data_IF_448603156686
#
_entry.id   IF_448603156686
#
_cell.length_a   1.000
_cell.length_b   1.000
_cell.length_c   1.000
_cell.angle_alpha   90.00
_cell.angle_beta   90.00
_cell.angle_gamma   90.00
#
_symmetry.space_group_name_H-M   'P 1'
#
loop_
_entity.id
_entity.type
_entity.pdbx_description
1 polymer ?
#
# COMPACT_ATOMS: atom_id res chain seq x y z
N UNK A 1 -12.43 4.26 -11.66
CA UNK A 1 -11.99 2.57 -11.28
C UNK A 1 -10.73 2.36 -10.70
N UNK A 2 -9.62 3.59 -11.19
CA UNK A 2 -8.54 2.92 -10.96
C UNK A 2 -7.98 3.41 -9.49
N UNK A 3 -8.85 4.40 -8.60
CA UNK A 3 -8.20 4.39 -7.55
C UNK A 3 -8.76 3.65 -6.26
N UNK A 4 -9.68 2.70 -6.80
CA UNK A 4 -9.87 1.31 -5.83
C UNK A 4 -9.18 0.35 -6.34
N UNK A 5 -9.06 -0.22 -7.58
CA UNK A 5 -8.16 -0.83 -8.33
C UNK A 5 -6.59 -1.01 -8.02
N UNK A 6 -6.08 0.50 -7.71
CA UNK A 6 -4.56 0.53 -7.43
C UNK A 6 -4.64 0.27 -5.69
N UNK A 7 -5.48 1.08 -5.18
CA UNK A 7 -5.11 0.64 -3.54
C UNK A 7 -5.81 -1.05 -3.04
N UNK A 8 -6.59 -1.43 -3.31
CA UNK A 8 -6.69 -3.18 -3.84
C UNK A 8 -6.39 -4.10 -4.70
N UNK A 9 -5.20 -4.18 -5.36
CA UNK A 9 -5.13 -5.00 -6.40
C UNK A 9 -5.51 -6.44 -6.80
N UNK A 10 -5.07 -7.33 -5.18
CA UNK A 10 -5.76 -8.35 -5.32
C UNK A 10 -7.24 -8.66 -5.73
N UNK A 11 -7.74 -7.64 -4.90
CA UNK A 11 -9.50 -7.50 -4.93
C UNK A 11 -9.65 -7.24 -6.25
N UNK A 12 -9.35 -6.58 -6.88
CA UNK A 12 -9.15 -6.36 -8.36
C UNK A 12 -9.08 -7.48 -9.24
N UNK A 13 -7.92 -8.09 -9.44
CA UNK A 13 -7.83 -9.35 -9.66
C UNK A 13 -8.56 -10.37 -9.20
N UNK A 14 -9.08 -10.36 -8.08
CA UNK A 14 -9.80 -11.51 -8.11
C UNK A 14 -11.66 -11.44 -8.72
N UNK A 15 -11.62 -10.11 -8.67
CA UNK A 15 -13.34 -9.62 -9.31
C UNK A 15 -12.91 -9.87 -10.38
N UNK A 16 -12.47 -9.43 -11.34
CA UNK A 16 -12.03 -9.61 -12.86
C UNK A 16 -12.11 -10.74 -13.01
N UNK A 17 -11.16 -11.44 -12.63
CA UNK A 17 -11.31 -13.28 -13.00
C UNK A 17 -12.65 -13.60 -12.37
N UNK A 18 -13.35 -13.69 -11.61
CA UNK A 18 -14.72 -13.84 -11.72
C UNK A 18 -15.56 -13.22 -12.40
N UNK A 19 -15.78 -12.44 -12.72
CA UNK A 19 -16.17 -11.27 -13.53
C UNK A 19 -16.45 -12.02 -15.39
N UNK A 20 -14.77 -12.00 -15.88
CA UNK A 20 -14.42 -12.50 -17.01
C UNK A 20 -14.82 -14.08 -17.20
N UNK A 21 -15.27 -14.69 -15.96
CA UNK A 21 -15.56 -16.12 -16.25
C UNK A 21 -17.01 -16.40 -16.52
N UNK A 22 -17.68 -15.57 -16.05
CA UNK A 22 -18.95 -15.39 -16.33
C UNK A 22 -18.90 -14.98 -17.77
N UNK A 23 -19.54 -15.42 -18.90
CA UNK A 23 -20.25 -14.92 -19.92
C UNK A 23 -21.56 -14.23 -19.77
N UNK A 24 -21.28 -13.10 -18.89
CA UNK A 24 -22.64 -12.12 -18.74
C UNK A 24 -22.73 -10.92 -19.83
N UNK A 25 -24.09 -11.40 -20.49
CA UNK A 25 -24.76 -9.84 -21.82
C UNK A 25 -25.19 -9.20 -20.74
N UNK A 26 -24.14 -8.64 -19.87
CA UNK A 26 -24.66 -6.84 -19.68
C UNK A 26 -24.23 -5.92 -19.97
N UNK A 27 -24.93 -4.61 -19.80
CA UNK A 27 -24.40 -3.78 -20.53
C UNK A 27 -23.41 -3.23 -19.30
N UNK A 28 -22.93 -1.82 -19.97
CA UNK A 28 -21.16 -1.79 -19.21
C UNK A 28 -21.59 -1.10 -18.05
N UNK A 29 -22.94 -0.42 -17.68
CA UNK A 29 -23.39 0.06 -16.23
C UNK A 29 -23.54 -1.02 -15.33
N UNK A 30 -24.43 -1.96 -15.56
CA UNK A 30 -24.53 -2.99 -14.66
C UNK A 30 -22.92 -3.76 -14.51
N UNK A 31 -22.41 -4.11 -15.51
CA UNK A 31 -20.90 -4.63 -15.40
C UNK A 31 -20.12 -3.48 -13.75
N UNK A 32 -19.96 -2.19 -14.14
CA UNK A 32 -19.07 -1.11 -13.65
C UNK A 32 -20.14 -1.36 -12.15
N UNK A 33 -21.35 -1.62 -12.09
CA UNK A 33 -22.17 -1.69 -10.88
C UNK A 33 -21.83 -3.04 -10.10
N UNK A 34 -21.90 -4.08 -10.91
CA UNK A 34 -21.19 -5.26 -9.94
C UNK A 34 -19.81 -5.00 -9.61
N UNK A 35 -19.21 -4.98 -10.14
CA UNK A 35 -17.69 -4.35 -10.52
C UNK A 35 -17.77 -3.72 -8.67
N UNK A 36 -18.15 -3.11 -8.59
CA UNK A 36 -17.97 -1.77 -7.65
C UNK A 36 -18.33 -2.31 -6.04
N UNK A 37 -20.20 -3.03 -6.38
CA UNK A 37 -20.37 -3.82 -5.52
C UNK A 37 -19.39 -4.91 -5.02
N UNK A 38 -18.63 -5.74 -5.56
CA UNK A 38 -18.13 -6.57 -4.93
C UNK A 38 -16.52 -6.09 -4.73
N UNK A 39 -15.97 -5.26 -5.22
CA UNK A 39 -14.98 -4.36 -4.20
C UNK A 39 -15.16 -3.94 -3.07
N UNK A 40 -16.86 -3.29 -2.83
CA UNK A 40 -16.90 -2.73 -1.95
C UNK A 40 -17.31 -3.88 -0.40
N UNK A 41 -17.97 -5.01 -0.78
CA UNK A 41 -17.83 -6.04 0.11
C UNK A 41 -16.82 -6.86 0.11
N UNK A 42 -16.12 -6.77 -1.08
CA UNK A 42 -14.29 -7.01 -0.27
C UNK A 42 -13.65 -6.71 0.42
N UNK A 43 -13.66 -4.57 0.46
CA UNK A 43 -13.16 -4.15 1.57
C UNK A 43 -13.45 -4.17 2.69
N UNK A 44 -15.21 -4.40 2.77
CA UNK A 44 -15.75 -4.05 4.42
C UNK A 44 -15.90 -5.54 5.06
N UNK A 45 -15.66 -6.71 4.23
CA UNK A 45 -15.90 -8.18 5.14
C UNK A 45 -14.60 -9.10 5.14
N UNK A 46 -13.56 -8.26 4.50
CA UNK A 46 -12.19 -9.22 4.37
C UNK A 46 -11.31 -8.48 5.07
N UNK A 47 -10.85 -9.16 6.63
CA UNK A 47 -10.03 -7.89 7.21
C UNK A 47 -8.27 -7.81 6.59
N UNK A 48 -7.75 -6.74 6.14
CA UNK A 48 -6.54 -6.39 5.95
C UNK A 48 -5.33 -7.89 6.33
N UNK A 49 -5.61 -8.15 7.57
CA UNK A 49 -4.87 -8.85 8.18
C UNK A 49 -4.73 -10.62 7.63
N UNK A 50 -5.63 -10.83 7.22
CA UNK A 50 -5.26 -11.91 6.24
C UNK A 50 -4.79 -12.13 4.90
N UNK A 51 -5.08 -10.92 4.13
CA UNK A 51 -3.89 -10.03 2.75
C UNK A 51 -2.72 -10.53 3.10
N UNK A 52 -2.10 -11.41 1.60
CA UNK A 52 -0.48 -11.47 1.89
C UNK A 52 0.07 -9.90 1.34
N UNK A 53 -0.60 -9.00 0.52
CA UNK A 53 -0.33 -7.82 0.01
C UNK A 53 0.19 -6.96 0.38
N UNK A 54 0.50 -7.11 2.27
CA UNK A 54 0.89 -5.95 3.10
C UNK A 54 2.08 -5.80 2.26
N UNK A 55 2.67 -4.33 2.81
CA UNK A 55 3.93 -3.66 2.56
C UNK A 55 4.38 -3.47 4.41
N UNK A 56 5.39 -3.25 4.48
CA UNK A 56 6.41 -3.93 5.25
C UNK A 56 7.31 -2.39 5.58
N UNK A 57 6.96 -1.36 6.45
CA UNK A 57 7.09 -0.66 6.06
C UNK A 57 8.55 0.16 7.64
N UNK A 58 9.87 -0.18 6.99
CA UNK A 58 10.80 0.82 8.75
C UNK A 58 11.01 2.36 8.48
N UNK A 59 10.47 2.92 9.64
CA UNK A 59 10.64 4.06 9.66
C UNK A 59 11.93 4.52 10.99
N UNK A 60 13.25 5.22 10.29
CA UNK A 60 14.29 5.21 11.17
C UNK A 60 15.15 6.61 10.86
N UNK A 61 14.79 7.76 11.44
CA UNK A 61 15.46 9.32 10.77
C UNK A 61 16.05 9.47 12.24
N UNK A 62 17.15 9.94 11.58
CA UNK A 62 18.56 10.62 12.77
C UNK A 62 18.18 11.86 13.94
N UNK A 63 16.94 12.36 13.59
CA UNK A 63 16.41 13.34 14.55
C UNK A 63 15.96 12.59 16.05
N UNK A 64 15.82 11.53 15.77
CA UNK A 64 15.60 10.65 17.58
C UNK A 64 14.49 10.28 17.75
N UNK A 65 14.23 9.84 18.89
CA UNK A 65 12.86 9.03 19.32
C UNK A 65 10.90 9.81 18.93
N UNK A 66 11.37 10.90 19.33
CA UNK A 66 10.09 11.85 19.02
C UNK A 66 9.59 12.28 17.67
N UNK A 67 10.56 12.53 16.76
CA UNK A 67 10.25 12.94 15.37
C UNK A 67 9.82 11.73 14.74
N UNK A 68 10.61 10.35 15.23
CA UNK A 68 10.55 9.17 14.74
C UNK A 68 8.95 8.47 15.21
N UNK A 69 8.33 8.77 16.36
CA UNK A 69 7.35 8.80 16.14
C UNK A 69 6.37 9.37 15.85
N UNK A 70 6.37 10.78 15.87
CA UNK A 70 5.57 11.62 14.52
C UNK A 70 5.71 10.77 13.33
N UNK A 71 6.41 10.61 12.39
CA UNK A 71 6.38 9.50 11.24
C UNK A 71 5.94 9.11 11.30
N UNK A 72 6.21 7.59 12.11
CA UNK A 72 5.46 6.12 12.25
C UNK A 72 3.91 6.57 12.10
N UNK A 73 3.59 7.74 13.01
CA UNK A 73 2.02 7.73 13.08
C UNK A 73 1.49 8.62 11.76
N UNK A 74 2.64 9.18 11.25
CA UNK A 74 1.81 10.11 10.07
C UNK A 74 1.96 8.86 8.71
N UNK A 75 2.98 7.73 8.67
CA UNK A 75 2.91 6.70 7.75
C UNK A 75 1.73 6.27 8.20
N UNK A 76 1.14 5.74 9.41
CA UNK A 76 -0.01 5.10 9.60
C UNK A 76 -1.34 5.73 8.83
N UNK A 77 -1.43 6.56 8.93
CA UNK A 77 -2.43 7.53 8.00
C UNK A 77 -2.64 6.43 6.72
N UNK A 78 -1.96 5.73 6.14
CA UNK A 78 -2.21 5.00 4.76
C UNK A 78 -2.40 3.76 5.24
N UNK A 79 -3.03 3.56 6.45
CA UNK A 79 -3.00 2.00 6.38
C UNK A 79 -4.67 1.25 5.44
N UNK A 80 -4.96 2.57 4.96
CA UNK A 80 -5.93 1.69 3.45
C UNK A 80 -5.04 1.49 2.55
N UNK A 81 -3.84 1.61 2.66
CA UNK A 81 -2.67 0.44 1.41
C UNK A 81 -2.80 -1.10 2.13
N UNK A 82 -3.06 -1.35 2.89
CA UNK A 82 -2.29 -2.40 3.76
C UNK A 82 -1.14 -2.25 3.66
N UNK A 83 -0.57 -1.38 4.72
CA UNK A 83 0.81 -0.80 5.44
C UNK A 83 0.81 -1.48 6.79
N UNK A 84 2.34 -2.11 7.02
CA UNK A 84 2.76 -2.27 8.41
C UNK A 84 3.75 -1.72 8.98
N UNK A 85 3.58 -0.55 9.44
CA UNK A 85 5.29 0.02 9.99
C UNK A 85 5.82 -0.56 11.39
N UNK A 86 7.55 -1.21 10.90
CA UNK A 86 8.15 -1.77 11.48
C UNK A 86 8.59 -0.36 12.35
N UNK A 87 9.82 -1.25 13.57
CA UNK A 87 10.31 -0.26 14.76
C UNK A 87 12.11 -0.56 13.96
N UNK A 88 12.14 -1.61 13.42
CA UNK A 88 13.21 -2.39 13.29
C UNK A 88 13.57 -2.63 11.77
N UNK A 89 14.71 -2.85 11.08
CA UNK A 89 14.49 -3.67 9.47
C UNK A 89 14.83 -4.81 9.88
N UNK A 90 13.87 -5.64 9.24
CA UNK A 90 13.86 -7.39 8.93
C UNK A 90 14.40 -7.82 7.22
N UNK A 91 14.10 -8.95 7.43
CA UNK A 91 13.99 -9.70 6.01
C UNK A 91 12.60 -9.40 4.71
N UNK A 92 11.81 -8.78 5.81
CA UNK A 92 10.40 -8.19 4.91
C UNK A 92 10.50 -7.52 5.18
N UNK A 93 11.07 -6.31 5.80
CA UNK A 93 10.98 -4.44 5.28
C UNK A 93 10.94 -4.53 3.58
N UNK A 94 10.12 -3.86 3.28
CA UNK A 94 9.99 -3.58 2.02
C UNK A 94 10.38 -2.41 1.73
N UNK A 95 10.29 -1.43 2.25
CA UNK A 95 10.32 0.36 2.12
C UNK A 95 11.33 0.67 3.45
N UNK A 96 12.12 1.27 3.19
CA UNK A 96 12.93 1.92 4.34
C UNK A 96 12.96 3.68 3.87
N UNK A 97 12.50 3.47 5.15
CA UNK A 97 12.24 5.56 5.33
C UNK A 97 13.01 6.14 6.33
N UNK A 98 13.74 7.15 5.93
CA UNK A 98 14.97 7.32 6.57
C UNK A 98 15.54 9.38 6.17
N UNK A 99 15.71 9.52 6.49
CA UNK A 99 16.83 10.83 6.22
C UNK A 99 18.32 10.66 5.82
N UNK A 100 19.04 9.38 6.12
CA UNK A 100 19.90 8.49 5.50
C UNK A 100 19.84 7.35 4.44
N UNK A 101 20.87 6.86 3.52
CA UNK A 101 20.85 6.38 3.15
C UNK A 101 21.45 5.00 3.75
N UNK A 102 21.49 3.64 3.17
CA UNK A 102 21.88 2.35 4.27
C UNK A 102 22.21 1.40 3.04
N UNK A 103 23.97 1.14 2.34
CA UNK A 103 24.57 0.25 1.84
C UNK A 103 23.68 -0.76 2.21
N UNK A 104 23.66 -1.26 3.46
CA UNK A 104 23.60 -3.11 3.67
C UNK A 104 22.27 -3.33 3.36
N UNK A 105 21.38 -2.22 3.29
CA UNK A 105 19.57 -2.39 2.94
C UNK A 105 19.73 -2.77 1.85
N UNK A 106 18.75 -4.00 1.26
CA UNK A 106 18.60 -4.41 0.18
C UNK A 106 17.03 -4.19 -0.44
N UNK A 107 16.38 -3.63 0.61
CA UNK A 107 14.77 -3.05 0.60
C UNK A 107 15.12 -1.80 -0.33
N UNK A 108 14.14 -1.21 -0.92
CA UNK A 108 13.65 -0.01 -1.25
C UNK A 108 13.74 0.98 -0.64
N UNK A 109 14.62 2.01 -0.66
CA UNK A 109 14.77 2.85 0.36
C UNK A 109 13.74 4.63 -0.12
N UNK A 110 13.60 5.13 0.63
CA UNK A 110 13.10 6.50 0.07
C UNK A 110 13.29 7.54 1.56
N UNK A 111 14.67 8.54 0.62
CA UNK A 111 15.42 9.11 1.71
C UNK A 111 14.65 11.00 1.65
N UNK A 112 14.67 11.23 2.92
CA UNK A 112 14.06 12.83 3.22
C UNK A 112 15.18 13.08 3.84
N UNK A 113 15.73 13.99 3.46
CA UNK A 113 16.62 15.09 4.20
C UNK A 113 16.36 16.21 4.89
N UNK A 114 15.00 16.57 4.58
CA UNK A 114 14.25 17.39 5.32
C UNK A 114 13.09 17.39 5.67
N UNK A 115 11.97 18.19 6.35
CA UNK A 115 10.61 17.73 6.43
C UNK A 115 9.57 17.71 5.04
N UNK A 116 8.85 16.41 5.59
CA UNK A 116 7.96 16.03 4.13
C UNK A 116 7.16 17.15 3.59
N UNK A 117 7.10 17.40 2.45
CA UNK A 117 5.99 18.02 1.80
C UNK A 117 5.00 17.52 1.14
N UNK A 118 3.94 17.70 0.63
CA UNK A 118 3.17 17.28 0.03
C UNK A 118 3.56 16.44 -0.77
N UNK A 119 4.30 16.64 -1.95
CA UNK A 119 5.09 15.57 -2.88
C UNK A 119 5.63 14.71 -2.35
N UNK A 120 6.55 14.94 -1.45
CA UNK A 120 7.17 13.48 -0.33
C UNK A 120 6.03 12.44 -0.04
N UNK A 121 5.01 12.89 0.17
CA UNK A 121 3.83 12.29 0.28
C UNK A 121 3.17 11.44 -0.74
N UNK A 122 2.86 12.39 -1.67
CA UNK A 122 2.56 11.66 -3.05
C UNK A 122 3.23 11.11 -3.51
N UNK A 123 4.58 11.06 -3.46
CA UNK A 123 5.95 10.34 -4.04
C UNK A 123 5.62 8.42 -2.92
N UNK A 124 5.56 8.97 -1.84
CA UNK A 124 5.52 7.47 -0.99
C UNK A 124 4.49 6.83 -1.10
N UNK A 125 2.67 7.17 -1.35
CA UNK A 125 2.18 6.74 -1.76
C UNK A 125 2.29 5.73 -2.89
N UNK A 126 2.46 6.34 -4.00
CA UNK A 126 3.14 6.02 -5.77
C UNK A 126 3.96 4.76 -5.17
N UNK A 127 4.95 4.85 -4.77
CA UNK A 127 5.97 3.81 -4.30
C UNK A 127 5.27 2.70 -3.65
N UNK A 128 4.30 2.75 -2.43
CA UNK A 128 4.20 1.67 -1.66
C UNK A 128 3.10 1.22 -2.53
N UNK A 129 2.38 1.87 -3.58
CA UNK A 129 1.39 1.08 -4.37
C UNK A 129 2.29 0.05 -5.65
N UNK A 130 3.84 1.08 -6.35
CA UNK A 130 4.15 0.33 -6.84
C UNK A 130 4.99 -1.03 -5.86
N UNK A 131 5.31 -1.15 -4.81
CA UNK A 131 6.06 -2.45 -4.14
C UNK A 131 4.43 -3.17 -4.24
N UNK A 132 3.71 -2.81 -3.68
CA UNK A 132 2.08 -3.89 -3.40
C UNK A 132 1.79 -4.63 -4.95
N UNK A 133 2.22 -3.72 -6.08
CA UNK A 133 2.36 -4.34 -7.11
C UNK A 133 3.06 -5.04 -7.82
N UNK A 134 4.33 -5.41 -7.44
CA UNK A 134 5.59 -6.30 -7.50
C UNK A 134 5.44 -7.58 -6.47
N UNK A 135 4.22 -7.55 -5.57
CA UNK A 135 4.32 -9.08 -5.08
C UNK A 135 2.88 -9.81 -5.33
N UNK A 136 2.44 -9.27 -6.60
CA UNK A 136 1.28 -10.26 -6.90
C UNK A 136 1.65 -10.75 -8.06
#
# INVERSE_FOLDING_TARGET
MTYFAEANPLFHQIILTFTTKQETDLDWRKQASLYYDYMFACIEDIPLEILKDRVYICVDFSQGRLYNQYMKKTVNYFNNLNIEVQTTVDERTDLYLSDFYSSTLTCEQLIWKNPPTILNWQQFGDLVVAIKKGKL
#
